data_IF_352230159118
#
_entry.id   IF_352230159118
#
_cell.length_a   1.000
_cell.length_b   1.000
_cell.length_c   1.000
_cell.angle_alpha   90.00
_cell.angle_beta   90.00
_cell.angle_gamma   90.00
#
_symmetry.space_group_name_H-M   'P 1'
#
loop_
_entity.id
_entity.type
_entity.pdbx_description
1 polymer ?
#
# COMPACT_ATOMS: atom_id res chain seq x y z
N UNK A 1 -22.00 9.27 47.63
CA UNK A 1 -21.85 8.99 46.16
C UNK A 1 -23.03 8.50 45.48
N UNK A 2 -23.62 8.95 44.52
CA UNK A 2 -24.84 8.50 44.24
C UNK A 2 -24.61 7.65 42.99
N UNK A 3 -25.46 6.77 42.38
CA UNK A 3 -24.85 5.29 41.79
C UNK A 3 -24.72 6.35 40.44
N UNK A 4 -25.67 7.62 40.15
CA UNK A 4 -25.11 8.32 38.75
C UNK A 4 -23.90 8.29 38.67
N UNK A 5 -23.30 9.17 40.15
CA UNK A 5 -21.80 9.98 40.11
C UNK A 5 -20.79 8.57 39.65
N UNK A 6 -21.11 7.36 40.60
CA UNK A 6 -20.19 6.14 40.35
C UNK A 6 -20.17 5.65 38.39
N UNK A 7 -21.42 5.77 37.65
CA UNK A 7 -21.64 5.35 36.50
C UNK A 7 -20.90 6.53 35.56
N UNK A 8 -20.92 7.75 35.99
CA UNK A 8 -20.25 8.54 35.08
C UNK A 8 -18.70 8.88 35.44
N UNK A 9 -18.54 8.85 36.13
CA UNK A 9 -16.95 8.19 37.00
C UNK A 9 -16.28 6.98 35.88
N UNK A 10 -17.38 6.06 35.84
CA UNK A 10 -17.05 5.06 34.87
C UNK A 10 -16.90 5.14 33.51
N UNK A 11 -17.62 5.80 32.60
CA UNK A 11 -17.54 6.46 31.62
C UNK A 11 -16.52 7.40 31.24
N UNK A 12 -15.54 8.08 32.52
CA UNK A 12 -14.75 9.28 31.90
C UNK A 12 -13.34 7.95 32.23
N UNK A 13 -13.49 6.88 32.74
CA UNK A 13 -12.27 6.15 32.78
C UNK A 13 -12.12 5.47 31.48
N UNK A 14 -13.27 4.53 30.95
CA UNK A 14 -13.54 4.12 30.00
C UNK A 14 -13.05 4.68 28.65
N UNK A 15 -13.85 6.57 28.29
CA UNK A 15 -13.06 7.37 27.77
C UNK A 15 -11.59 7.82 27.82
N UNK A 16 -11.04 7.82 28.30
CA UNK A 16 -9.27 7.38 29.06
C UNK A 16 -8.83 6.60 28.83
N UNK A 17 -9.12 5.43 29.01
CA UNK A 17 -8.70 4.02 28.76
C UNK A 17 -9.08 3.82 27.39
N UNK A 18 -9.70 3.73 26.43
CA UNK A 18 -10.14 3.65 24.85
C UNK A 18 -9.00 4.93 24.22
N UNK A 19 -8.97 6.01 24.57
CA UNK A 19 -8.47 7.56 24.10
C UNK A 19 -7.05 6.77 24.12
N UNK A 20 -6.22 6.56 25.28
CA UNK A 20 -4.82 6.13 25.54
C UNK A 20 -4.54 5.07 24.53
N UNK A 21 -5.23 3.94 24.66
CA UNK A 21 -4.68 2.76 23.78
C UNK A 21 -4.87 3.09 22.36
N UNK A 22 -6.12 4.21 21.87
CA UNK A 22 -6.13 4.58 20.30
C UNK A 22 -4.79 5.20 19.83
N UNK A 23 -4.20 6.37 20.89
CA UNK A 23 -2.76 6.96 20.83
C UNK A 23 -1.80 6.64 21.07
N UNK A 24 -1.82 5.46 21.26
CA UNK A 24 -0.35 4.07 21.78
C UNK A 24 -0.46 3.70 19.92
N UNK A 25 -1.50 3.14 19.92
CA UNK A 25 -1.93 2.33 18.21
C UNK A 25 -1.60 3.42 17.45
N UNK A 26 -1.98 4.67 17.29
CA UNK A 26 -1.98 5.46 16.18
C UNK A 26 -0.78 5.90 16.15
N UNK A 27 0.02 6.12 17.18
CA UNK A 27 1.89 6.29 17.56
C UNK A 27 2.46 5.36 16.59
N UNK A 28 2.38 3.92 17.04
CA UNK A 28 2.83 2.62 16.75
C UNK A 28 2.59 2.31 15.05
N UNK A 29 1.17 2.84 14.78
CA UNK A 29 1.21 2.92 13.01
C UNK A 29 2.37 3.90 12.41
N UNK A 30 2.21 4.60 13.21
CA UNK A 30 3.30 5.58 12.43
C UNK A 30 4.42 5.68 12.60
N UNK A 31 5.21 4.55 13.74
CA UNK A 31 6.41 3.88 13.94
C UNK A 31 6.99 3.37 12.85
N UNK A 32 5.80 2.30 12.77
CA UNK A 32 6.13 1.08 11.73
C UNK A 32 5.97 1.96 10.30
N UNK A 33 5.02 2.65 9.68
CA UNK A 33 5.05 3.49 8.47
C UNK A 33 6.30 4.66 8.38
N UNK A 34 6.98 4.76 9.56
CA UNK A 34 8.36 5.62 9.44
C UNK A 34 9.54 4.43 9.19
N UNK A 35 9.66 3.54 10.33
CA UNK A 35 10.00 2.63 9.59
C UNK A 35 10.12 1.72 8.21
N UNK A 36 9.11 1.68 7.32
CA UNK A 36 8.93 0.92 6.14
C UNK A 36 9.61 2.54 4.97
N UNK A 37 9.38 3.21 5.33
CA UNK A 37 10.16 4.80 4.79
C UNK A 37 11.42 4.80 4.78
N UNK A 38 11.99 4.71 5.95
CA UNK A 38 13.77 4.58 6.21
C UNK A 38 14.17 3.24 5.95
N UNK A 39 13.43 2.18 5.71
CA UNK A 39 13.77 1.08 5.19
C UNK A 39 13.64 1.07 3.44
N UNK A 40 12.76 1.62 2.41
CA UNK A 40 12.64 1.98 1.17
C UNK A 40 13.80 2.68 0.71
N UNK A 41 14.15 3.72 2.12
CA UNK A 41 15.50 5.05 1.29
C UNK A 41 16.75 4.23 1.44
N UNK A 42 17.32 3.62 2.70
CA UNK A 42 18.07 3.42 3.11
C UNK A 42 18.47 2.15 3.03
N UNK A 43 17.78 1.18 2.62
CA UNK A 43 17.61 0.17 2.36
C UNK A 43 17.01 -0.25 0.63
N UNK A 44 17.41 0.76 -0.19
CA UNK A 44 16.74 0.08 -1.21
C UNK A 44 16.60 -1.50 -1.69
N UNK A 45 15.62 -2.03 -1.80
CA UNK A 45 15.77 -4.07 -2.11
C UNK A 45 16.50 -3.19 -3.42
N UNK A 46 16.69 -3.85 -3.93
CA UNK A 46 17.16 -4.02 -5.49
C UNK A 46 15.86 -4.27 -5.91
N UNK A 47 15.09 -3.91 -6.69
CA UNK A 47 14.23 -4.44 -7.67
C UNK A 47 14.70 -5.67 -7.87
N UNK A 48 13.47 -6.83 -7.10
CA UNK A 48 13.26 -8.04 -8.00
C UNK A 48 12.76 -7.14 -9.46
N UNK A 49 13.77 -6.89 -10.13
CA UNK A 49 13.72 -6.82 -11.79
C UNK A 49 12.28 -7.13 -12.25
N UNK A 50 11.21 -6.39 -12.17
CA UNK A 50 9.40 -6.75 -13.01
C UNK A 50 8.96 -7.88 -12.46
N UNK A 51 8.98 -8.93 -11.11
CA UNK A 51 8.08 -9.89 -11.11
C UNK A 51 7.22 -9.74 -11.62
N UNK A 52 6.94 -10.44 -12.81
CA UNK A 52 5.56 -10.37 -13.81
C UNK A 52 4.54 -10.19 -12.93
N UNK A 53 3.20 -9.84 -13.47
CA UNK A 53 2.09 -9.64 -13.10
C UNK A 53 1.62 -10.79 -12.43
N UNK A 54 1.82 -11.00 -11.13
CA UNK A 54 0.52 -12.14 -10.70
C UNK A 54 -0.83 -11.80 -11.19
N UNK A 55 -1.04 -13.11 -12.00
CA UNK A 55 -2.58 -12.84 -12.53
C UNK A 55 -3.95 -12.72 -11.25
N UNK A 56 -3.77 -11.04 -11.21
CA UNK A 56 -5.39 -10.67 -10.61
C UNK A 56 -6.70 -11.32 -11.54
N UNK A 57 -7.87 -11.66 -10.85
CA UNK A 57 -8.67 -12.11 -11.98
C UNK A 57 -9.22 -10.65 -12.11
N UNK A 58 -8.89 -10.30 -13.28
CA UNK A 58 -9.51 -8.91 -13.66
C UNK A 58 -10.84 -9.56 -14.26
N UNK A 59 -11.97 -9.09 -13.72
CA UNK A 59 -12.93 -8.89 -14.64
C UNK A 59 -12.80 -8.24 -16.18
N UNK A 60 -13.62 -8.59 -17.07
CA UNK A 60 -14.06 -8.10 -18.00
C UNK A 60 -14.17 -6.71 -18.12
N UNK A 61 -12.87 -6.01 -18.53
CA UNK A 61 -13.29 -4.73 -19.33
C UNK A 61 -12.46 -4.50 -20.49
N UNK A 62 -13.55 -4.49 -21.52
CA UNK A 62 -13.33 -3.85 -22.91
C UNK A 62 -11.99 -3.73 -23.64
N UNK A 63 -11.66 -3.95 -24.21
CA UNK A 63 -10.13 -3.70 -25.31
C UNK A 63 -10.04 -2.20 -24.95
N UNK A 64 -9.15 -1.32 -24.35
CA UNK A 64 -8.53 -0.11 -24.94
C UNK A 64 -7.31 -0.58 -24.94
N UNK A 65 -6.86 -0.53 -26.29
CA UNK A 65 -5.23 -0.85 -26.66
C UNK A 65 -4.51 0.11 -25.66
N UNK A 66 -3.86 0.10 -25.08
CA UNK A 66 -3.41 0.78 -24.35
C UNK A 66 -2.15 1.42 -25.37
N UNK A 67 -1.79 2.63 -25.48
CA UNK A 67 -0.91 2.83 -26.18
C UNK A 67 0.37 2.50 -25.56
N UNK A 68 1.25 2.46 -24.74
CA UNK A 68 2.27 1.42 -24.24
C UNK A 68 2.25 0.09 -25.08
N UNK A 69 1.49 -0.56 -25.04
CA UNK A 69 1.36 -1.97 -25.88
C UNK A 69 1.58 -1.45 -27.69
N UNK A 70 1.27 -0.57 -28.00
CA UNK A 70 1.08 -0.32 -29.13
C UNK A 70 2.79 0.20 -29.70
N UNK A 71 3.42 1.32 -28.78
CA UNK A 71 4.94 1.31 -28.63
C UNK A 71 5.72 0.06 -28.44
N UNK A 72 5.52 -0.98 -27.65
CA UNK A 72 6.15 -2.03 -27.53
C UNK A 72 6.12 -2.78 -28.91
N UNK A 73 5.03 -2.51 -29.43
CA UNK A 73 4.93 -3.80 -30.67
C UNK A 73 5.12 -2.90 -31.55
N UNK A 74 5.78 -2.00 -32.37
CA UNK A 74 6.93 -1.07 -32.72
C UNK A 74 8.37 -1.36 -32.17
N UNK A 75 8.27 -1.51 -31.19
CA UNK A 75 9.77 -1.66 -30.85
C UNK A 75 10.45 -2.87 -30.99
N UNK A 76 9.53 -3.92 -31.08
CA UNK A 76 9.35 -5.39 -31.10
C UNK A 76 9.63 -5.92 -32.69
N UNK A 77 8.61 -5.30 -33.67
CA UNK A 77 9.26 -5.33 -34.80
C UNK A 77 9.89 -4.35 -35.54
N UNK A 78 10.73 -3.50 -34.81
CA UNK A 78 11.80 -2.75 -35.76
C UNK A 78 13.04 -3.17 -34.71
N UNK A 79 13.27 -4.31 -33.85
CA UNK A 79 13.90 -5.13 -33.69
C UNK A 79 14.14 -6.36 -34.10
N UNK A 80 13.13 -6.47 -34.77
CA UNK A 80 13.27 -8.08 -35.19
C UNK A 80 13.36 -8.02 -36.72
N UNK A 81 12.95 -6.47 -37.76
CA UNK A 81 13.69 -6.25 -39.16
C UNK A 81 15.05 -5.89 -39.02
N UNK A 82 15.60 -5.82 -37.57
CA UNK A 82 17.22 -5.29 -37.67
C UNK A 82 17.86 -6.54 -37.21
N UNK A 83 17.16 -7.79 -36.56
CA UNK A 83 17.84 -8.90 -36.72
C UNK A 83 17.83 -9.91 -37.51
N UNK A 84 17.27 -9.35 -38.80
CA UNK A 84 16.81 -10.25 -40.33
C UNK A 84 17.35 -9.76 -41.62
N UNK A 85 17.61 -8.19 -41.48
CA UNK A 85 18.34 -7.96 -42.83
C UNK A 85 19.97 -8.01 -42.10
#
# INVERSE_FOLDING_TARGET
MTPNDLLMEGVELMLIGIGCVYLFLTLLVYAIRGMSVLIARFAPEPHPVASAPSPRPQTTATADVSPDLIAAIQAAIHQHRNKRG
#
